data_IF_020486092818
#
_entry.id   IF_020486092818
#
_cell.length_a   1.000
_cell.length_b   1.000
_cell.length_c   1.000
_cell.angle_alpha   90.00
_cell.angle_beta   90.00
_cell.angle_gamma   90.00
#
_symmetry.space_group_name_H-M   'P 1'
#
loop_
_entity.id
_entity.type
_entity.pdbx_description
1 polymer ?
#
# COMPACT_ATOMS: atom_id res chain seq x y z
N UNK A 1 13.04 -2.38 8.97
CA UNK A 1 12.31 -1.60 8.80
C UNK A 1 10.95 -1.63 9.64
N UNK A 2 10.08 -1.16 10.12
CA UNK A 2 8.81 -1.62 10.16
C UNK A 2 7.30 -0.48 9.96
N UNK A 3 6.52 -1.64 9.36
CA UNK A 3 5.20 -1.15 8.90
C UNK A 3 4.82 -0.07 10.14
N UNK A 4 4.51 1.12 10.25
CA UNK A 4 3.70 2.31 10.77
C UNK A 4 1.92 1.60 10.63
N UNK A 5 1.52 1.95 12.17
CA UNK A 5 -0.04 1.96 12.57
C UNK A 5 -0.91 2.47 11.45
N UNK A 6 -0.75 3.72 10.49
CA UNK A 6 -1.71 3.92 9.40
C UNK A 6 -1.55 2.60 8.64
N UNK A 7 0.00 2.75 7.92
CA UNK A 7 -0.02 1.37 6.95
C UNK A 7 -0.57 -0.01 7.42
N UNK A 8 0.00 -0.33 8.50
CA UNK A 8 -1.65 -1.66 8.62
C UNK A 8 -2.55 -1.36 8.66
N UNK A 9 -3.46 -0.18 9.41
CA UNK A 9 -4.99 0.09 9.38
C UNK A 9 -5.31 0.02 8.04
N UNK A 10 -4.57 0.60 6.99
CA UNK A 10 -4.76 0.73 5.42
C UNK A 10 -4.82 -0.42 4.73
N UNK A 11 -3.79 -1.33 5.18
CA UNK A 11 -3.93 -2.80 4.85
C UNK A 11 -4.97 -3.70 4.93
N UNK A 12 -5.15 -3.24 6.53
CA UNK A 12 -6.51 -4.06 6.93
C UNK A 12 -7.98 -3.42 6.32
N UNK A 13 -8.09 -2.52 5.93
CA UNK A 13 -8.95 -1.76 5.25
C UNK A 13 -9.48 -2.13 3.98
N UNK A 14 -8.22 -2.79 3.26
CA UNK A 14 -8.22 -3.59 1.61
C UNK A 14 -8.38 -5.13 2.34
N UNK A 15 -8.47 -5.19 3.30
CA UNK A 15 -8.57 -6.70 3.73
C UNK A 15 -7.30 -7.77 4.10
N UNK A 16 -6.37 -6.98 3.88
CA UNK A 16 -4.77 -7.65 3.94
C UNK A 16 -4.35 -8.04 5.47
N UNK A 17 -3.40 -8.71 5.90
CA UNK A 17 -2.41 -8.63 6.93
C UNK A 17 -1.01 -8.63 6.64
N UNK A 18 -0.21 -8.71 8.09
CA UNK A 18 0.91 -8.74 7.86
C UNK A 18 1.26 -10.34 8.03
N UNK A 19 1.13 -11.26 7.58
CA UNK A 19 0.90 -12.71 7.50
C UNK A 19 0.93 -13.14 6.29
N UNK A 20 0.09 -12.18 5.36
CA UNK A 20 0.07 -12.79 3.79
C UNK A 20 1.58 -12.30 2.99
N UNK A 21 1.52 -13.34 2.36
CA UNK A 21 2.94 -13.29 1.19
C UNK A 21 2.75 -11.96 0.39
N UNK A 22 4.05 -10.79 0.83
CA UNK A 22 4.34 -10.27 0.24
C UNK A 22 3.65 -9.59 -1.51
N UNK A 23 4.18 -10.98 -2.17
CA UNK A 23 3.35 -10.34 -3.59
C UNK A 23 1.91 -10.19 -3.54
N UNK A 24 1.28 -10.96 -2.87
CA UNK A 24 -0.41 -10.86 -2.62
C UNK A 24 -0.46 -9.36 -2.21
N UNK A 25 0.21 -8.76 -1.18
CA UNK A 25 -0.26 -7.00 -0.02
C UNK A 25 -0.01 -6.55 -1.45
N UNK A 26 1.29 -6.75 -2.34
CA UNK A 26 2.41 -5.82 -3.27
C UNK A 26 1.35 -5.79 -4.45
N UNK A 27 0.52 -6.59 -4.94
CA UNK A 27 -0.68 -6.96 -5.88
C UNK A 27 -1.85 -5.98 -5.48
N UNK A 28 -2.10 -6.16 -4.10
CA UNK A 28 -3.67 -5.73 -3.86
C UNK A 28 -3.57 -4.32 -3.25
N UNK A 29 -2.30 -3.74 -2.81
CA UNK A 29 -2.07 -2.34 -2.51
C UNK A 29 -2.22 -1.21 -4.19
N UNK A 30 -1.14 -2.68 -5.04
CA UNK A 30 -1.33 -1.96 -6.48
C UNK A 30 -2.02 -0.93 -6.97
N UNK A 31 -3.08 -2.28 -6.85
CA UNK A 31 -4.33 -2.69 -7.33
C UNK A 31 -5.02 -1.42 -7.11
N UNK A 32 -5.37 -0.76 -5.72
CA UNK A 32 -6.06 0.18 -5.47
C UNK A 32 -5.07 1.62 -5.71
N UNK A 33 -4.07 1.34 -5.55
CA UNK A 33 -3.12 2.85 -5.82
C UNK A 33 -3.49 3.02 -7.31
N UNK A 34 -3.82 2.41 -8.45
CA UNK A 34 -3.85 2.56 -9.97
C UNK A 34 -5.41 3.28 -9.86
N UNK A 35 -6.48 2.94 -9.13
CA UNK A 35 -7.91 2.96 -9.04
C UNK A 35 -8.35 4.35 -7.72
N UNK A 36 -7.52 4.61 -7.32
CA UNK A 36 -7.73 5.53 -5.76
C UNK A 36 -6.53 6.99 -5.59
N UNK A 37 -5.09 6.14 -5.91
CA UNK A 37 -4.17 6.57 -5.75
C UNK A 37 -3.94 8.15 -5.98
N UNK A 38 -4.68 8.41 -6.95
CA UNK A 38 -4.43 10.02 -7.64
C UNK A 38 -6.10 10.32 -7.88
N UNK A 39 -6.16 11.57 -7.76
CA UNK A 39 -7.24 12.23 -8.33
C UNK A 39 -7.39 12.65 -9.87
N UNK A 40 -8.68 13.46 -10.17
CA UNK A 40 -8.84 13.67 -11.76
C UNK A 40 -7.72 14.59 -12.61
N UNK A 41 -7.42 15.04 -11.25
CA UNK A 41 -5.93 16.01 -11.98
C UNK A 41 -4.64 15.35 -12.31
N UNK A 42 -4.46 14.01 -11.43
CA UNK A 42 -3.31 13.20 -11.41
C UNK A 42 -2.73 13.54 -10.18
N UNK A 43 -2.85 14.34 -9.33
CA UNK A 43 -2.09 14.49 -8.21
C UNK A 43 -2.45 13.20 -7.37
N UNK A 44 -1.24 13.00 -6.46
CA UNK A 44 -1.53 11.80 -5.68
C UNK A 44 -2.54 12.34 -4.05
N UNK A 45 -3.65 10.96 -4.22
CA UNK A 45 -4.41 11.00 -2.61
C UNK A 45 -3.57 10.92 -1.47
N UNK A 46 -4.22 11.42 -0.46
CA UNK A 46 -3.58 10.79 1.07
C UNK A 46 -3.77 9.34 0.84
N UNK A 47 -4.26 8.74 0.94
CA UNK A 47 -4.49 6.91 0.35
C UNK A 47 -3.75 7.13 -0.85
N UNK A 48 -3.43 7.59 -1.78
CA UNK A 48 -2.34 7.06 -2.41
C UNK A 48 -0.67 7.50 -1.93
N UNK A 49 -0.41 7.99 -1.16
CA UNK A 49 0.82 8.29 -0.50
C UNK A 49 0.96 7.03 0.96
N UNK A 50 -0.38 6.41 1.20
CA UNK A 50 -0.19 5.59 2.25
C UNK A 50 -0.06 4.19 1.01
N UNK A 51 -0.65 4.20 -0.01
CA UNK A 51 0.17 2.68 -0.90
C UNK A 51 1.47 2.86 -1.23
N UNK A 52 2.14 4.07 -1.54
CA UNK A 52 3.28 4.51 -1.96
C UNK A 52 4.49 3.89 -0.96
N UNK A 53 4.19 4.64 0.18
CA UNK A 53 4.56 3.95 1.40
C UNK A 53 4.73 2.80 1.97
N UNK A 54 3.83 1.93 1.24
CA UNK A 54 3.57 0.22 1.81
C UNK A 54 4.30 -0.44 0.63
N UNK A 55 4.23 -0.17 -0.56
CA UNK A 55 4.92 -0.65 -1.80
C UNK A 55 6.71 -0.09 -1.82
N UNK A 56 6.66 0.82 -0.94
CA UNK A 56 8.61 1.10 -1.12
C UNK A 56 8.83 0.00 0.43
N UNK A 57 8.03 -0.05 1.37
CA UNK A 57 8.30 -1.05 2.32
C UNK A 57 8.31 -2.28 2.07
N UNK A 58 7.86 -2.96 1.45
CA UNK A 58 7.74 -4.39 0.60
C UNK A 58 8.97 -4.05 -0.13
N UNK A 59 9.01 -3.26 -1.25
CA UNK A 59 10.29 -3.32 -2.44
C UNK A 59 11.32 -3.67 -1.45
N UNK A 60 11.70 -3.03 0.03
CA UNK A 60 12.99 -2.81 0.80
C UNK A 60 12.80 -4.30 1.68
N UNK A 61 11.84 -5.18 1.34
CA UNK A 61 11.92 -6.43 2.19
C UNK A 61 11.84 -7.97 1.11
N UNK A 62 11.51 -7.53 -0.19
CA UNK A 62 12.20 -8.43 -0.82
C UNK A 62 13.22 -8.40 -1.80
N UNK A 63 14.05 -7.81 -2.24
CA UNK A 63 15.57 -7.26 -2.15
C UNK A 63 16.36 -8.24 -1.48
#
# INVERSE_FOLDING_TARGET
MFMNEIQVKFMQSLGLNLDMPYDVIEDKVSDFLERNGFDEDYNITEEGKVCESILDYIGTIGD
#
